data_IF_230411986137
#
_entry.id   IF_230411986137
#
_cell.length_a   1.000
_cell.length_b   1.000
_cell.length_c   1.000
_cell.angle_alpha   90.00
_cell.angle_beta   90.00
_cell.angle_gamma   90.00
#
_symmetry.space_group_name_H-M   'P 1'
#
loop_
_entity.id
_entity.type
_entity.pdbx_description
1 polymer ?
#
# COMPACT_ATOMS: atom_id res chain seq x y z
N UNK A 1 -1.02 5.41 -24.32
CA UNK A 1 -0.08 6.42 -23.57
C UNK A 1 0.09 7.32 -22.32
N UNK A 2 0.71 7.54 -22.05
CA UNK A 2 0.78 8.19 -20.82
C UNK A 2 -0.02 10.11 -20.73
N UNK A 3 -0.38 10.08 -20.11
CA UNK A 3 -1.42 11.25 -20.13
C UNK A 3 -0.27 12.19 -19.10
N UNK A 4 0.53 12.14 -18.19
CA UNK A 4 1.23 12.82 -17.03
C UNK A 4 1.53 14.28 -17.73
N UNK A 5 1.23 15.23 -17.47
CA UNK A 5 1.52 16.39 -17.26
C UNK A 5 2.85 16.67 -16.24
N UNK A 6 3.92 17.46 -17.11
CA UNK A 6 4.77 17.69 -16.22
C UNK A 6 4.88 19.00 -15.98
N UNK A 7 3.73 19.88 -16.21
CA UNK A 7 3.64 21.26 -15.15
C UNK A 7 3.87 21.41 -14.30
N UNK A 8 5.21 22.34 -14.38
CA UNK A 8 4.92 22.68 -12.84
C UNK A 8 4.06 23.06 -11.73
N UNK A 9 2.91 23.23 -12.36
CA UNK A 9 1.80 24.01 -11.62
C UNK A 9 1.08 22.52 -11.22
N UNK A 10 1.50 21.37 -11.31
CA UNK A 10 0.19 20.79 -11.30
C UNK A 10 0.90 19.87 -10.01
N UNK A 11 0.03 19.47 -9.15
CA UNK A 11 0.75 18.83 -7.98
C UNK A 11 0.11 17.08 -8.12
N UNK A 12 0.75 16.15 -8.09
CA UNK A 12 1.14 14.62 -8.41
C UNK A 12 0.89 14.63 -6.94
N UNK A 13 -0.39 13.84 -6.96
CA UNK A 13 -0.14 12.95 -5.50
C UNK A 13 0.12 11.62 -5.09
N UNK A 14 0.64 10.61 -4.42
CA UNK A 14 1.44 9.85 -4.33
C UNK A 14 0.46 8.62 -4.80
N UNK A 15 -0.96 8.87 -4.64
CA UNK A 15 -2.18 8.23 -4.99
C UNK A 15 -1.47 8.16 -6.95
N UNK A 16 -2.05 9.06 -7.69
CA UNK A 16 -1.54 9.21 -8.71
C UNK A 16 -0.27 8.31 -9.35
N UNK A 17 0.44 8.13 -8.38
CA UNK A 17 1.55 7.53 -9.04
C UNK A 17 1.37 5.60 -9.03
N UNK A 18 0.23 5.10 -8.85
CA UNK A 18 -0.56 3.93 -9.03
C UNK A 18 -0.73 3.94 -10.49
N UNK A 19 -0.08 2.67 -11.13
CA UNK A 19 -0.72 2.81 -12.01
C UNK A 19 -2.00 1.98 -12.28
N UNK A 20 -2.84 1.56 -13.64
CA UNK A 20 -3.79 1.62 -13.53
C UNK A 20 -4.34 0.77 -13.19
N UNK A 21 -3.89 -0.68 -13.62
CA UNK A 21 -3.51 -1.88 -13.18
C UNK A 21 -3.72 -2.02 -11.83
N UNK A 22 -2.73 -1.44 -11.00
CA UNK A 22 -2.50 -1.28 -9.64
C UNK A 22 -3.46 -0.89 -8.75
N UNK A 23 -4.29 -0.03 -9.13
CA UNK A 23 -4.79 0.52 -8.70
C UNK A 23 -6.54 -0.02 -8.52
N UNK A 24 -6.66 -0.80 -9.49
CA UNK A 24 -7.77 -1.59 -9.64
C UNK A 24 -7.55 -3.24 -8.60
N UNK A 25 -6.79 -3.60 -8.99
CA UNK A 25 -6.04 -4.69 -7.50
C UNK A 25 -6.09 -3.97 -6.39
N UNK A 26 -6.12 -2.97 -6.27
CA UNK A 26 -5.68 -2.67 -4.62
C UNK A 26 -7.23 -2.25 -4.24
N UNK A 27 -8.11 -1.82 -5.44
CA UNK A 27 -9.28 -1.64 -4.86
C UNK A 27 -10.22 -2.96 -4.92
N UNK A 28 -9.95 -3.96 -5.56
CA UNK A 28 -10.08 -5.65 -5.54
C UNK A 28 -10.22 -5.92 -4.32
N UNK A 29 -9.29 -5.72 -3.53
CA UNK A 29 -8.49 -6.42 -2.33
C UNK A 29 -9.28 -5.72 -1.01
N UNK A 30 -9.53 -4.17 -1.29
CA UNK A 30 -10.29 -3.49 -0.34
C UNK A 30 -11.83 -3.87 -0.42
N UNK A 31 -12.20 -3.92 -1.36
CA UNK A 31 -13.75 -4.82 -1.37
C UNK A 31 -14.00 -5.86 -0.81
N UNK A 32 -12.94 -7.00 -1.03
CA UNK A 32 -12.73 -8.39 -0.35
C UNK A 32 -12.71 -8.88 0.73
N UNK A 33 -11.51 -6.93 1.93
CA UNK A 33 -11.83 -7.55 2.70
C UNK A 33 -13.05 -6.51 3.62
N UNK A 34 -13.66 -5.81 2.95
CA UNK A 34 -14.87 -5.11 3.73
C UNK A 34 -15.44 -6.37 3.40
N UNK A 35 -15.97 -7.40 2.25
CA UNK A 35 -16.87 -8.22 2.53
C UNK A 35 -16.49 -9.04 3.33
N UNK A 36 -15.53 -9.23 3.93
CA UNK A 36 -15.23 -10.58 5.12
C UNK A 36 -15.34 -9.31 6.79
N UNK A 37 -15.84 -8.50 6.78
CA UNK A 37 -15.84 -7.92 8.28
C UNK A 37 -14.30 -7.11 8.56
N UNK A 38 -13.28 -7.26 7.60
CA UNK A 38 -12.23 -6.34 7.95
C UNK A 38 -11.99 -4.61 7.40
N UNK A 39 -10.99 -4.12 7.96
CA UNK A 39 -11.16 -2.81 7.70
C UNK A 39 -10.59 -2.87 6.47
N UNK A 40 -10.98 -1.98 5.89
CA UNK A 40 -10.49 -1.74 4.45
C UNK A 40 -8.78 -1.07 3.97
N UNK A 41 -8.67 -0.56 5.18
CA UNK A 41 -7.05 -0.93 4.78
C UNK A 41 -6.36 -2.00 5.08
N UNK A 42 -6.67 -3.11 5.42
CA UNK A 42 -6.31 -4.36 5.09
C UNK A 42 -6.17 -4.59 3.81
N UNK A 43 -7.11 -4.79 3.06
CA UNK A 43 -7.08 -5.10 1.72
C UNK A 43 -6.16 -4.02 1.06
N UNK A 44 -6.43 -2.50 0.92
CA UNK A 44 -5.79 -1.86 0.14
C UNK A 44 -3.87 -2.17 0.51
N UNK A 45 -3.49 -2.39 1.96
CA UNK A 45 -2.22 -2.39 2.27
C UNK A 45 -1.55 -3.63 1.34
N UNK A 46 -2.68 -4.87 1.40
CA UNK A 46 -2.18 -6.22 1.12
C UNK A 46 -2.12 -6.04 -0.83
N UNK A 47 -2.95 -5.63 -1.36
CA UNK A 47 -3.46 -5.08 -2.66
C UNK A 47 -2.06 -4.42 -3.11
N UNK A 48 -1.59 -3.29 -2.14
CA UNK A 48 -0.28 -2.84 -3.03
C UNK A 48 1.22 -3.26 -2.79
N UNK A 49 1.28 -4.13 -1.57
CA UNK A 49 2.40 -4.97 -1.85
C UNK A 49 2.35 -6.33 -2.20
N UNK A 50 1.14 -6.74 -2.60
CA UNK A 50 1.43 -7.80 -3.60
C UNK A 50 1.33 -7.59 -5.30
N UNK A 51 0.90 -5.98 -5.55
CA UNK A 51 1.44 -5.60 -6.99
C UNK A 51 3.02 -5.13 -7.16
N UNK A 52 3.66 -4.90 -6.06
CA UNK A 52 4.62 -4.67 -5.94
C UNK A 52 6.38 -5.29 -5.24
N UNK A 53 7.27 -5.65 -5.60
CA UNK A 53 7.92 -7.09 -5.43
C UNK A 53 8.89 -6.52 -4.43
N UNK A 54 8.91 -4.98 -4.22
CA UNK A 54 9.93 -4.38 -3.60
C UNK A 54 9.40 -4.14 -2.34
N UNK A 55 10.00 -3.73 -0.82
CA UNK A 55 9.80 -3.66 0.42
C UNK A 55 9.47 -2.28 0.56
N UNK A 56 8.25 -1.68 1.14
CA UNK A 56 7.78 -0.91 1.33
C UNK A 56 7.60 -0.32 3.30
N UNK A 57 8.08 0.75 3.31
CA UNK A 57 8.12 1.49 4.93
C UNK A 57 6.41 1.83 4.61
N UNK A 58 6.49 1.71 6.14
CA UNK A 58 4.88 2.54 6.31
C UNK A 58 4.41 3.99 5.66
N UNK A 59 5.77 4.83 5.43
CA UNK A 59 5.28 6.10 5.14
C UNK A 59 5.03 6.07 3.50
N UNK A 60 5.96 5.21 2.97
CA UNK A 60 5.49 5.20 1.50
C UNK A 60 3.95 4.45 1.34
N UNK A 61 3.88 3.60 2.27
CA UNK A 61 2.44 3.14 1.74
C UNK A 61 1.43 3.66 1.95
N UNK A 62 1.28 4.88 2.78
CA UNK A 62 0.66 5.95 3.30
C UNK A 62 0.55 6.79 2.13
N UNK A 63 1.72 7.41 2.03
CA UNK A 63 1.58 8.68 0.64
C UNK A 63 0.75 7.52 -0.48
N UNK A 64 1.37 6.43 -1.36
CA UNK A 64 0.71 6.16 -2.40
C UNK A 64 -0.88 5.52 -2.07
N UNK A 65 -1.18 4.97 -1.05
CA UNK A 65 -2.48 4.67 -0.71
C UNK A 65 -3.59 5.98 -0.09
N UNK A 66 -2.96 6.95 0.00
CA UNK A 66 -3.94 8.01 1.05
C UNK A 66 -4.26 7.81 1.85
N UNK A 67 -3.52 6.94 2.87
CA UNK A 67 -4.44 6.80 3.91
C UNK A 67 -3.99 7.40 4.98
N UNK A 68 -4.61 7.62 6.24
CA UNK A 68 -3.80 7.94 7.27
C UNK A 68 -2.62 7.05 8.19
N UNK A 69 -2.16 7.60 9.42
CA UNK A 69 -0.78 6.57 9.77
C UNK A 69 -1.59 5.85 10.45
N UNK A 70 -2.84 6.57 11.26
CA UNK A 70 -3.70 5.21 11.96
C UNK A 70 -4.09 4.10 11.20
N UNK A 71 -4.90 4.26 9.96
CA UNK A 71 -5.30 3.80 9.40
C UNK A 71 -4.01 2.04 8.45
N UNK A 72 -3.13 2.92 8.58
CA UNK A 72 -1.85 1.84 7.93
C UNK A 72 -1.41 1.50 9.34
N UNK A 73 -1.32 1.44 10.29
CA UNK A 73 -1.13 0.92 11.43
C UNK A 73 -1.97 -0.13 12.12
N UNK A 74 -2.93 0.03 11.67
CA UNK A 74 -4.25 -0.56 12.15
C UNK A 74 -4.01 -1.79 11.07
N UNK A 75 -4.36 -1.16 9.17
CA UNK A 75 -4.18 -2.57 8.80
C UNK A 75 -2.72 -3.37 8.59
N UNK A 76 -1.42 -2.69 8.83
CA UNK A 76 -0.35 -3.52 8.86
C UNK A 76 -0.59 -4.40 10.35
N UNK A 77 -1.22 -4.26 11.15
CA UNK A 77 -1.48 -4.91 12.14
C UNK A 77 -1.70 -6.00 11.97
N UNK A 78 -2.92 -5.71 11.63
CA UNK A 78 -4.09 -6.90 10.92
C UNK A 78 -2.99 -8.01 10.16
N UNK A 79 -2.40 -7.72 8.97
CA UNK A 79 -2.08 -8.09 8.25
C UNK A 79 -0.81 -9.22 8.86
N UNK A 80 -0.36 -8.74 9.99
CA UNK A 80 0.86 -9.42 10.90
C UNK A 80 0.39 -10.56 11.17
N UNK A 81 -0.61 -10.26 11.88
CA UNK A 81 -1.17 -11.22 13.17
C UNK A 81 -2.15 -12.25 11.82
N UNK A 82 -2.42 -11.94 10.53
CA UNK A 82 -3.01 -12.95 9.83
C UNK A 82 -1.43 -13.65 9.09
N UNK A 83 -0.44 -13.22 9.11
CA UNK A 83 0.55 -13.71 8.61
C UNK A 83 0.66 -13.66 7.11
N UNK A 84 -0.15 -12.50 6.63
CA UNK A 84 0.26 -11.73 5.43
C UNK A 84 0.81 -10.91 5.14
N UNK A 85 1.69 -10.54 6.06
CA UNK A 85 2.63 -9.14 5.68
C UNK A 85 3.72 -9.62 6.98
N UNK A 86 5.02 -9.39 6.26
CA UNK A 86 6.26 -9.48 7.33
C UNK A 86 7.01 -8.49 7.16
N UNK A 87 7.61 -7.99 8.42
CA UNK A 87 9.01 -7.44 8.12
C UNK A 87 10.42 -7.67 7.95
N UNK A 88 10.86 -6.73 7.15
CA UNK A 88 12.13 -7.15 6.91
C UNK A 88 12.89 -6.33 7.43
N UNK A 89 14.34 -6.19 6.78
CA UNK A 89 15.38 -5.57 7.00
C UNK A 89 15.97 -5.29 5.96
N UNK A 90 16.21 -3.76 5.48
CA UNK A 90 17.05 -3.23 4.59
C UNK A 90 17.68 -2.31 5.03
N UNK A 91 19.18 -3.02 4.05
CA UNK A 91 20.91 -2.44 5.06
C UNK A 91 20.03 -0.74 4.71
N UNK A 92 21.03 -0.22 5.56
CA UNK A 92 20.86 1.35 5.23
C UNK A 92 19.83 1.87 5.58
N UNK A 93 18.46 1.49 6.17
CA UNK A 93 17.32 1.98 6.35
C UNK A 93 17.30 1.44 8.12
N UNK A 94 16.48 2.17 8.25
CA UNK A 94 16.30 2.65 9.66
C UNK A 94 14.76 2.00 9.92
N UNK A 95 13.93 2.47 8.67
CA UNK A 95 12.71 2.22 9.29
C UNK A 95 12.58 0.80 8.62
N UNK A 96 11.29 0.12 9.94
CA UNK A 96 10.48 -0.99 9.18
C UNK A 96 10.04 -1.16 7.60
N UNK A 97 10.31 -1.68 6.52
CA UNK A 97 9.83 -1.89 5.71
C UNK A 97 9.07 -3.44 5.41
N UNK A 98 8.03 -3.42 4.61
CA UNK A 98 7.20 -4.50 4.99
C UNK A 98 7.24 -5.36 3.37
N UNK A 99 6.60 -6.51 3.38
CA UNK A 99 6.12 -7.53 2.05
C UNK A 99 4.98 -8.07 2.61
N UNK A 100 4.59 -8.41 1.27
CA UNK A 100 3.44 -9.71 1.17
C UNK A 100 3.79 -10.77 1.24
N UNK A 101 3.40 -11.97 2.06
CA UNK A 101 3.82 -13.49 2.39
C UNK A 101 2.88 -13.94 1.45
N UNK A 102 3.58 -14.54 0.62
CA UNK A 102 2.73 -15.29 -0.38
C UNK A 102 3.08 -17.07 -0.02
#
# INVERSE_FOLDING_TARGET
MSSYSLDPNDRITFSELLLEWEAAVVDLFLHAAQSVGLPKSVGQIYGLLFCRDEPMSMDVIMALLSISKGSASQGLKALRQLGAVKNIFVPGERREHFVAEI
#
